data_IF_786769910495
#
_entry.id   IF_786769910495
#
_cell.length_a   1.000
_cell.length_b   1.000
_cell.length_c   1.000
_cell.angle_alpha   90.00
_cell.angle_beta   90.00
_cell.angle_gamma   90.00
#
_symmetry.space_group_name_H-M   'P 1'
#
loop_
_entity.id
_entity.type
_entity.pdbx_description
1 polymer ?
#
# COMPACT_ATOMS: atom_id res chain seq x y z
N UNK A 1 26.27 -32.52 -59.10
CA UNK A 1 24.61 -32.02 -58.59
C UNK A 1 24.78 -32.23 -56.94
N UNK A 2 24.43 -30.65 -56.72
CA UNK A 2 24.19 -30.23 -55.41
C UNK A 2 23.40 -31.11 -54.75
N UNK A 3 23.68 -31.94 -53.55
CA UNK A 3 21.98 -32.01 -52.10
C UNK A 3 23.00 -31.43 -51.25
N UNK A 4 22.36 -30.48 -50.41
CA UNK A 4 22.96 -29.99 -49.10
C UNK A 4 21.96 -30.42 -48.38
N UNK A 5 22.39 -31.76 -46.99
CA UNK A 5 21.79 -31.43 -45.99
C UNK A 5 22.53 -32.15 -44.73
N UNK A 6 23.66 -30.29 -44.08
CA UNK A 6 23.24 -29.91 -43.03
C UNK A 6 22.34 -30.78 -42.31
N UNK A 7 23.08 -29.88 -40.76
CA UNK A 7 22.50 -30.06 -39.36
C UNK A 7 23.02 -31.04 -38.25
N UNK A 8 23.40 -31.06 -37.59
CA UNK A 8 23.79 -29.55 -36.75
C UNK A 8 24.34 -30.81 -35.35
N UNK A 9 25.59 -30.01 -34.85
CA UNK A 9 26.63 -30.41 -33.46
C UNK A 9 26.02 -30.09 -32.72
N UNK A 10 25.00 -30.65 -31.71
CA UNK A 10 24.71 -29.79 -30.40
C UNK A 10 25.70 -29.87 -29.85
N UNK A 11 26.38 -28.58 -29.73
CA UNK A 11 27.20 -28.05 -28.68
C UNK A 11 26.60 -27.50 -27.18
N UNK A 12 26.79 -28.77 -26.35
CA UNK A 12 26.08 -28.85 -25.01
C UNK A 12 27.18 -27.88 -24.00
N UNK A 13 26.87 -26.65 -23.93
CA UNK A 13 26.95 -25.78 -22.91
C UNK A 13 26.33 -25.78 -21.60
N UNK A 14 27.60 -26.67 -20.65
CA UNK A 14 26.88 -27.42 -19.06
C UNK A 14 27.31 -25.86 -18.45
N UNK A 15 26.24 -24.88 -18.05
CA UNK A 15 26.26 -24.04 -17.52
C UNK A 15 25.44 -24.39 -16.29
N UNK A 16 26.26 -24.43 -15.37
CA UNK A 16 25.84 -24.96 -13.90
C UNK A 16 25.36 -23.72 -13.17
N UNK A 17 24.22 -22.67 -13.85
CA UNK A 17 23.78 -21.93 -13.05
C UNK A 17 22.91 -22.51 -12.20
N UNK A 18 23.32 -22.84 -10.80
CA UNK A 18 21.80 -23.03 -9.90
C UNK A 18 21.41 -22.40 -9.34
N UNK A 19 20.02 -22.25 -10.49
CA UNK A 19 19.13 -21.11 -10.21
C UNK A 19 18.20 -21.81 -8.78
N UNK A 20 17.93 -21.47 -7.77
CA UNK A 20 17.12 -21.81 -6.73
C UNK A 20 15.52 -22.22 -7.70
N UNK A 21 15.05 -23.57 -7.15
CA UNK A 21 13.65 -23.97 -7.13
C UNK A 21 12.88 -22.84 -6.85
N UNK A 22 11.66 -22.82 -8.60
CA UNK A 22 10.47 -21.77 -8.10
C UNK A 22 9.60 -21.98 -6.48
N UNK A 23 10.12 -21.54 -5.54
CA UNK A 23 9.02 -22.04 -4.78
C UNK A 23 8.26 -20.98 -4.46
N UNK A 24 6.67 -22.01 -4.82
CA UNK A 24 5.61 -21.82 -4.86
C UNK A 24 5.05 -21.15 -3.88
N UNK A 25 5.78 -19.86 -3.05
CA UNK A 25 5.11 -19.04 -2.23
C UNK A 25 5.96 -17.73 -1.94
N UNK A 26 5.82 -17.05 -3.26
CA UNK A 26 6.13 -15.71 -3.68
C UNK A 26 4.98 -15.05 -4.05
N UNK A 27 3.72 -14.85 -3.96
CA UNK A 27 2.94 -13.88 -3.89
C UNK A 27 3.62 -12.89 -2.65
N UNK A 28 4.68 -12.19 -3.15
CA UNK A 28 5.26 -10.96 -2.73
C UNK A 28 4.56 -9.87 -3.37
N UNK A 29 3.73 -9.95 -3.45
CA UNK A 29 2.68 -8.31 -3.19
C UNK A 29 4.06 -7.92 -1.75
N UNK A 30 4.55 -7.10 -1.62
CA UNK A 30 4.50 -6.02 -0.23
C UNK A 30 3.71 -5.93 -0.41
N UNK A 31 3.65 -6.01 1.37
CA UNK A 31 2.30 -5.49 2.02
C UNK A 31 2.42 -4.07 1.55
N UNK A 32 1.25 -3.93 0.46
CA UNK A 32 0.36 -2.62 -0.51
C UNK A 32 1.11 -1.47 0.40
N UNK A 33 1.59 -0.56 0.21
CA UNK A 33 2.31 0.38 1.13
C UNK A 33 1.05 1.51 1.25
N UNK A 34 0.46 1.24 2.68
CA UNK A 34 -0.68 1.52 2.91
C UNK A 34 -1.07 2.88 2.75
N UNK A 35 -0.35 3.81 2.46
CA UNK A 35 -0.15 4.98 2.59
C UNK A 35 -0.27 5.26 0.74
N UNK A 36 -0.23 4.38 0.11
CA UNK A 36 0.03 4.31 -1.87
C UNK A 36 -1.07 5.31 -2.18
N UNK A 37 -2.38 4.85 -1.55
CA UNK A 37 -3.56 5.88 -2.34
C UNK A 37 -4.15 6.68 -1.40
N UNK A 38 -3.48 7.31 -0.24
CA UNK A 38 -3.80 8.39 0.43
C UNK A 38 -2.85 9.61 0.39
N UNK A 39 -4.17 10.19 -0.13
CA UNK A 39 -4.00 11.97 -0.18
C UNK A 39 -4.50 12.74 1.48
N UNK A 40 -2.93 13.22 1.78
CA UNK A 40 -2.82 14.29 2.98
C UNK A 40 -3.66 15.60 2.66
N UNK A 41 -4.21 16.63 3.23
CA UNK A 41 -4.26 18.06 2.82
C UNK A 41 -2.31 18.49 3.07
N UNK A 42 -2.30 19.65 2.78
CA UNK A 42 -1.29 20.40 2.53
C UNK A 42 -0.35 20.24 3.94
N UNK A 43 0.50 20.50 4.12
CA UNK A 43 1.51 20.35 5.46
C UNK A 43 1.30 19.40 6.24
N UNK A 44 1.18 18.55 5.60
CA UNK A 44 0.40 17.16 6.31
C UNK A 44 1.42 16.07 5.28
N UNK A 45 1.51 14.42 6.09
CA UNK A 45 1.89 13.43 5.84
C UNK A 45 1.22 12.45 6.23
N UNK A 46 1.37 11.34 5.00
CA UNK A 46 0.08 9.69 5.55
C UNK A 46 0.83 9.07 6.58
N UNK A 47 0.41 8.76 7.68
CA UNK A 47 0.98 7.46 8.94
C UNK A 47 0.31 6.37 9.16
N UNK A 48 0.97 5.17 9.16
CA UNK A 48 0.42 4.48 9.40
C UNK A 48 0.05 4.15 11.45
N UNK A 49 -1.05 4.50 11.57
CA UNK A 49 -1.26 4.14 12.99
C UNK A 49 -1.25 3.01 13.28
N UNK A 50 -1.07 2.46 15.07
CA UNK A 50 -1.58 1.05 15.41
C UNK A 50 -2.95 0.92 16.15
N UNK A 51 -4.21 1.87 15.66
CA UNK A 51 -5.31 1.92 16.65
C UNK A 51 -5.74 0.82 16.77
N UNK A 52 -5.71 -0.69 16.24
CA UNK A 52 -5.97 -2.19 16.15
C UNK A 52 -7.46 -2.40 14.95
N UNK A 53 -6.79 -1.05 14.08
CA UNK A 53 -7.72 -0.45 12.94
C UNK A 53 -6.88 -1.56 11.73
N UNK A 54 -7.98 -2.59 11.33
CA UNK A 54 -8.01 -3.60 10.26
C UNK A 54 -6.98 -2.49 8.68
N UNK A 55 -7.64 -1.04 8.69
CA UNK A 55 -6.80 -0.14 8.27
C UNK A 55 -6.33 1.14 8.74
N UNK A 56 -5.35 1.34 9.29
CA UNK A 56 -4.97 2.36 10.38
C UNK A 56 -4.26 3.53 9.45
N UNK A 57 -4.83 3.77 9.00
CA UNK A 57 -3.86 5.48 8.19
C UNK A 57 -4.70 6.05 8.15
N UNK A 58 -3.87 7.38 8.67
CA UNK A 58 -4.20 9.14 8.49
C UNK A 58 -3.39 10.03 8.61
N UNK A 59 -3.92 11.25 8.33
CA UNK A 59 -2.58 12.29 7.71
C UNK A 59 -2.29 12.84 9.37
N UNK A 60 -0.61 13.01 9.89
CA UNK A 60 -0.19 13.96 10.82
C UNK A 60 0.44 15.08 10.16
N UNK A 61 -0.07 15.88 11.54
CA UNK A 61 0.22 17.18 10.58
C UNK A 61 2.35 17.57 10.67
N UNK A 62 2.88 18.46 9.69
CA UNK A 62 3.76 18.93 9.90
C UNK A 62 4.08 20.72 9.86
N UNK A 63 3.52 20.82 10.97
CA UNK A 63 2.86 22.24 10.88
C UNK A 63 1.49 22.64 11.18
N UNK A 64 1.29 23.76 10.59
CA UNK A 64 -0.05 24.10 10.23
C UNK A 64 -0.83 23.45 9.34
N UNK A 65 -1.90 22.94 9.54
CA UNK A 65 -2.80 22.48 8.23
C UNK A 65 -3.40 23.21 7.84
N UNK A 66 -3.97 23.13 6.39
CA UNK A 66 -5.17 24.25 6.04
C UNK A 66 -6.82 23.90 7.28
N UNK A 67 -7.40 24.95 7.31
CA UNK A 67 -8.51 25.98 8.27
C UNK A 67 -9.61 24.37 7.54
N UNK A 68 -9.72 24.51 6.70
CA UNK A 68 -10.62 23.29 6.16
C UNK A 68 -10.10 21.81 5.73
N UNK A 69 -9.11 21.32 6.92
CA UNK A 69 -8.72 19.93 7.15
C UNK A 69 -9.23 19.35 8.19
N UNK A 70 -10.35 18.45 7.76
CA UNK A 70 -10.81 17.31 8.57
C UNK A 70 -10.14 16.77 9.75
N UNK A 71 -10.50 17.50 11.14
CA UNK A 71 -9.71 16.65 12.34
C UNK A 71 -10.64 15.56 12.85
N UNK A 72 -9.68 14.70 13.52
CA UNK A 72 -10.44 13.35 13.71
C UNK A 72 -9.95 12.85 14.92
N UNK A 73 -9.81 13.12 16.13
CA UNK A 73 -8.90 13.05 17.74
C UNK A 73 -7.65 13.21 17.13
N UNK A 74 -7.13 12.49 16.79
CA UNK A 74 -5.13 12.57 16.98
C UNK A 74 -4.63 12.27 15.47
N UNK A 75 -5.79 12.48 14.33
CA UNK A 75 -5.19 12.31 13.03
C UNK A 75 -5.77 13.32 12.41
N UNK A 76 -5.71 13.41 11.11
CA UNK A 76 -6.42 14.46 10.22
C UNK A 76 -6.61 13.35 9.01
N UNK A 77 -7.97 13.24 8.77
CA UNK A 77 -8.63 12.44 7.80
C UNK A 77 -7.69 12.80 6.24
N UNK A 78 -7.48 12.03 5.83
CA UNK A 78 -7.22 12.32 4.36
C UNK A 78 -8.74 12.42 3.88
N UNK A 79 -7.64 13.60 2.29
CA UNK A 79 -8.97 14.36 1.41
C UNK A 79 -10.30 13.64 1.28
N UNK A 80 -11.44 14.35 1.33
CA UNK A 80 -12.67 13.28 0.69
C UNK A 80 -13.21 12.44 1.62
N UNK A 81 -12.40 12.46 3.01
CA UNK A 81 -13.12 11.53 4.48
C UNK A 81 -13.55 12.07 5.48
N UNK A 82 -14.00 12.09 5.84
CA UNK A 82 -15.23 12.58 7.39
C UNK A 82 -15.01 11.80 8.40
N UNK A 83 -15.01 12.10 9.60
CA UNK A 83 -14.54 11.63 10.73
C UNK A 83 -15.60 11.07 11.20
N UNK A 84 -15.39 10.04 11.34
CA UNK A 84 -16.76 8.95 11.63
C UNK A 84 -16.27 8.62 13.44
N UNK A 85 -15.30 8.38 13.76
CA UNK A 85 -14.75 7.87 15.26
C UNK A 85 -14.06 8.63 15.83
N UNK A 86 -13.89 10.32 16.63
CA UNK A 86 -12.59 10.58 16.91
C UNK A 86 -11.86 10.09 17.80
N UNK A 87 -12.39 9.41 19.05
CA UNK A 87 -12.11 8.91 19.85
C UNK A 87 -10.92 7.76 19.42
N UNK A 88 -11.26 7.04 18.48
CA UNK A 88 -10.53 6.13 17.62
C UNK A 88 -9.44 6.74 16.16
N UNK A 89 -9.85 7.80 15.93
CA UNK A 89 -8.88 8.22 14.41
C UNK A 89 -9.52 7.65 13.63
N UNK A 90 -11.25 7.20 13.38
CA UNK A 90 -11.48 6.43 11.75
C UNK A 90 -12.19 7.77 11.10
N UNK A 91 -11.46 8.44 10.10
CA UNK A 91 -12.15 8.05 8.69
C UNK A 91 -13.12 7.67 8.50
N UNK A 92 -13.83 8.22 7.69
CA UNK A 92 -14.71 7.40 6.55
C UNK A 92 -15.08 8.16 5.34
N UNK A 93 -15.59 7.59 4.28
CA UNK A 93 -16.67 8.19 2.64
C UNK A 93 -17.68 8.48 3.39
N UNK A 94 -17.85 9.55 2.93
CA UNK A 94 -19.56 10.38 3.50
C UNK A 94 -20.50 9.64 2.80
N UNK A 95 -21.68 9.23 3.52
CA UNK A 95 -22.57 8.61 3.40
C UNK A 95 -22.77 7.41 3.89
N UNK A 96 -21.58 6.81 4.57
CA UNK A 96 -21.60 5.45 4.92
C UNK A 96 -21.93 5.33 6.09
N UNK A 97 -22.18 3.91 6.40
CA UNK A 97 -22.73 4.30 7.67
C UNK A 97 -21.67 4.11 8.96
N UNK A 98 -21.16 5.24 9.76
CA UNK A 98 -20.23 5.27 10.98
C UNK A 98 -20.61 4.34 12.12
N UNK A 99 -20.53 2.99 12.62
CA UNK A 99 -20.58 2.75 14.18
C UNK A 99 -18.86 3.62 14.52
N UNK A 100 -19.63 4.14 15.72
CA UNK A 100 -18.70 4.70 16.92
C UNK A 100 -18.65 3.63 18.21
N UNK A 101 -16.82 3.87 18.29
CA UNK A 101 -16.83 3.19 19.83
C UNK A 101 -15.99 3.79 20.21
N UNK A 102 -15.51 2.70 22.08
CA UNK A 102 -14.50 3.70 22.43
C UNK A 102 -13.13 2.62 22.43
N UNK A 103 -11.79 3.96 22.46
CA UNK A 103 -10.93 3.82 22.16
C UNK A 103 -10.32 4.20 23.72
#
# INVERSE_FOLDING_TARGET
>A
MLFIRSLIVFAVAIGTSASPAPNPQADTTPAKDRCADVTCPKNSFCKVFDFRLEKPVGCQANGTVAADAETCGSVICPVGLTCCNSPCGVCTSPGVPCVKWVC
#
